data_IF_348740240095
#
_entry.id   IF_348740240095
#
_cell.length_a   1.000
_cell.length_b   1.000
_cell.length_c   1.000
_cell.angle_alpha   90.00
_cell.angle_beta   90.00
_cell.angle_gamma   90.00
#
_symmetry.space_group_name_H-M   'P 1'
#
loop_
_entity.id
_entity.type
_entity.pdbx_description
1 polymer ?
#
# COMPACT_ATOMS: atom_id res chain seq x y z
N UNK A 1 2.29 12.12 -12.77
CA UNK A 1 3.14 11.58 -12.62
C UNK A 1 3.52 11.45 -10.51
N UNK A 2 3.98 10.61 -9.97
CA UNK A 2 4.06 9.80 -9.05
C UNK A 2 5.28 9.70 -8.44
N UNK A 3 5.76 10.32 -7.55
CA UNK A 3 7.46 10.19 -7.16
C UNK A 3 7.74 9.86 -6.21
N UNK A 4 9.27 9.43 -5.66
CA UNK A 4 9.50 9.53 -4.28
C UNK A 4 9.39 10.25 -3.43
N UNK A 5 9.26 9.96 -1.82
CA UNK A 5 8.81 11.45 -1.38
C UNK A 5 7.77 12.22 -1.04
N UNK A 6 6.87 11.83 -2.34
CA UNK A 6 5.25 12.19 -2.70
C UNK A 6 4.72 11.91 -1.27
N UNK A 7 4.03 12.99 -0.55
CA UNK A 7 3.22 12.75 0.37
C UNK A 7 1.51 12.60 0.09
N UNK A 8 1.39 11.20 -0.14
CA UNK A 8 -0.39 10.64 -0.47
C UNK A 8 -1.35 10.80 0.60
N UNK A 9 -2.66 11.42 0.76
CA UNK A 9 -3.39 11.15 1.77
C UNK A 9 -4.05 9.91 1.00
N UNK A 10 -4.62 8.64 1.42
CA UNK A 10 -5.55 7.49 0.94
C UNK A 10 -7.07 7.36 2.09
N UNK A 11 -7.56 7.65 1.15
CA UNK A 11 -9.52 7.32 1.51
C UNK A 11 -9.27 6.18 2.16
N UNK A 12 -10.47 5.48 2.76
CA UNK A 12 -11.15 4.54 3.29
C UNK A 12 -11.55 4.06 1.98
N UNK A 13 -11.48 3.06 1.51
CA UNK A 13 -11.64 2.28 -0.07
C UNK A 13 -10.49 2.31 -1.10
N UNK A 14 -10.36 3.14 -0.96
CA UNK A 14 -8.91 3.56 -2.34
C UNK A 14 -8.05 2.60 -1.79
N UNK A 15 -7.46 2.41 -2.89
CA UNK A 15 -6.35 1.56 -3.15
C UNK A 15 -4.95 2.25 -2.66
N UNK A 16 -4.28 1.42 -2.13
CA UNK A 16 -2.95 2.26 -1.81
C UNK A 16 -2.07 2.06 -3.47
N UNK A 17 -2.04 3.60 -4.10
CA UNK A 17 -0.83 3.62 -5.20
C UNK A 17 0.30 3.52 -5.26
N UNK A 18 0.82 2.84 -4.47
CA UNK A 18 2.47 2.70 -4.11
C UNK A 18 2.85 2.44 -3.01
N UNK A 19 3.95 1.82 -3.11
CA UNK A 19 4.84 1.30 -1.57
C UNK A 19 5.18 2.55 -0.98
N UNK A 20 5.21 2.09 0.55
CA UNK A 20 5.63 3.64 1.46
C UNK A 20 5.08 2.98 3.10
N UNK A 21 5.46 4.30 3.54
CA UNK A 21 5.37 4.23 5.24
C UNK A 21 4.15 5.35 5.39
N UNK A 22 3.36 5.15 6.39
CA UNK A 22 2.42 6.04 7.10
C UNK A 22 3.29 6.66 8.05
N UNK A 23 3.20 7.88 7.40
CA UNK A 23 3.31 9.23 7.80
C UNK A 23 2.36 9.47 9.52
N UNK A 24 0.61 9.77 9.42
CA UNK A 24 0.26 9.92 9.57
C UNK A 24 -1.16 9.41 9.69
N UNK A 25 -1.73 9.15 11.04
CA UNK A 25 -2.92 8.17 10.62
C UNK A 25 -3.23 7.00 11.44
N UNK A 26 -4.38 6.09 11.71
CA UNK A 26 -4.71 4.69 12.14
C UNK A 26 -6.04 4.67 11.27
N UNK A 27 -5.75 2.88 10.95
CA UNK A 27 -6.84 2.15 9.82
C UNK A 27 -5.61 1.09 9.90
N UNK A 28 -7.45 -0.07 8.94
CA UNK A 28 -7.00 -1.07 8.50
C UNK A 28 -6.40 -1.60 7.20
N UNK A 29 -5.79 -1.83 6.73
CA UNK A 29 -5.53 -2.42 5.04
C UNK A 29 -5.66 -3.55 4.76
N UNK A 30 -6.39 -3.94 3.41
CA UNK A 30 -6.80 -5.09 3.16
C UNK A 30 -5.70 -6.01 2.14
N UNK A 31 -4.64 -6.50 2.55
CA UNK A 31 -4.02 -7.12 2.14
C UNK A 31 -3.87 -8.41 1.06
N UNK A 32 -5.64 -8.85 1.33
CA UNK A 32 -5.54 -10.32 0.50
C UNK A 32 -5.62 -10.21 -0.50
N UNK A 33 -5.47 -9.60 -1.09
CA UNK A 33 -5.22 -9.49 -2.68
C UNK A 33 -3.77 -9.64 -2.92
N UNK A 34 -2.61 -9.37 -2.03
CA UNK A 34 -1.53 -9.95 -2.28
C UNK A 34 -1.31 -11.36 -1.47
N UNK A 35 -1.42 -11.32 -0.14
CA UNK A 35 -1.09 -12.45 0.91
C UNK A 35 -2.01 -13.63 0.52
N UNK A 36 -3.50 -13.76 0.11
CA UNK A 36 -4.45 -14.05 0.45
C UNK A 36 -5.01 -14.61 1.86
N UNK A 37 -4.64 -13.75 2.38
CA UNK A 37 -5.34 -13.70 4.22
C UNK A 37 -6.44 -12.57 4.00
N UNK A 38 -7.49 -13.10 4.75
CA UNK A 38 -8.45 -12.09 4.76
C UNK A 38 -8.95 -11.52 5.60
N UNK A 39 -8.32 -10.79 6.43
CA UNK A 39 -8.15 -10.27 7.93
C UNK A 39 -7.53 -8.63 8.04
N UNK A 40 -7.90 -7.72 8.14
CA UNK A 40 -7.41 -6.43 7.85
C UNK A 40 -6.05 -6.40 8.81
N UNK A 41 -5.00 -5.82 8.15
CA UNK A 41 -4.06 -5.94 9.02
C UNK A 41 -3.96 -4.20 9.31
N UNK A 42 -4.00 -4.16 10.78
CA UNK A 42 -3.55 -2.76 11.51
C UNK A 42 -2.39 -1.63 11.10
N UNK A 43 -3.00 -0.51 10.54
CA UNK A 43 -1.30 0.33 10.44
C UNK A 43 -1.91 1.50 11.22
N UNK A 44 -0.45 2.21 11.56
CA UNK A 44 -0.59 3.48 11.74
C UNK A 44 0.79 3.70 11.65
N UNK A 45 1.14 5.39 11.72
CA UNK A 45 2.49 5.81 11.93
C UNK A 45 3.74 5.11 12.25
N UNK A 46 4.47 4.89 10.41
CA UNK A 46 5.69 4.10 10.59
C UNK A 46 5.71 2.86 10.07
N UNK A 47 4.43 2.22 10.24
CA UNK A 47 4.33 1.20 9.64
C UNK A 47 4.12 0.92 7.80
N UNK A 48 4.45 0.01 6.95
CA UNK A 48 4.53 -0.18 5.96
C UNK A 48 3.22 -0.19 5.25
N UNK A 49 2.98 0.22 4.03
CA UNK A 49 2.07 -0.26 3.27
C UNK A 49 2.28 -0.79 2.05
N UNK A 50 1.66 -1.42 1.22
CA UNK A 50 1.91 -1.49 -0.30
C UNK A 50 0.96 -1.53 -1.07
N UNK A 51 1.95 -1.23 -2.54
CA UNK A 51 0.43 -1.10 -3.36
C UNK A 51 0.16 -2.05 -3.97
N UNK A 52 -1.25 -1.71 -4.38
CA UNK A 52 -2.07 -1.92 -4.60
C UNK A 52 -3.51 -3.11 -3.51
N UNK A 53 -2.73 -3.31 -2.31
CA UNK A 53 -3.69 -3.45 -1.35
C UNK A 53 -4.83 -1.89 -0.95
N UNK A 54 -5.79 -2.22 0.23
CA UNK A 54 -7.26 -1.00 0.16
C UNK A 54 -6.71 -1.17 1.22
N UNK A 55 -7.03 0.66 2.05
CA UNK A 55 -7.47 1.00 2.89
C UNK A 55 -8.62 0.79 3.32
N UNK A 56 -9.04 0.70 4.84
CA UNK A 56 -10.51 0.12 5.04
C UNK A 56 -11.25 1.38 6.20
N UNK A 57 -10.40 1.44 6.85
CA UNK A 57 -11.33 2.52 8.28
C UNK A 57 -11.67 3.71 7.92
N UNK A 58 -10.25 4.54 7.77
CA UNK A 58 -9.55 5.62 8.22
C UNK A 58 -8.69 6.13 7.02
N UNK A 59 -8.35 7.21 6.94
CA UNK A 59 -7.42 8.30 6.26
C UNK A 59 -6.22 8.01 6.32
N UNK A 60 -5.24 7.45 5.62
CA UNK A 60 -3.78 7.24 6.01
C UNK A 60 -3.14 8.36 5.26
N UNK A 61 -1.92 9.38 5.93
CA UNK A 61 -0.94 9.90 5.33
C UNK A 61 -0.06 9.29 5.21
N UNK A 62 0.28 8.65 3.84
CA UNK A 62 1.76 7.88 3.53
C UNK A 62 2.83 9.24 2.88
N UNK A 63 3.79 8.68 3.11
CA UNK A 63 5.15 8.81 2.28
C UNK A 63 5.17 7.40 1.43
N UNK A 64 5.80 8.46 -0.31
CA UNK A 64 6.09 7.07 -1.02
C UNK A 64 7.39 6.65 -1.36
N UNK A 65 7.75 5.65 -0.98
CA UNK A 65 8.94 4.70 -1.10
C UNK A 65 9.27 3.90 -2.01
N UNK A 66 8.59 3.53 -3.24
CA UNK A 66 8.55 2.96 -4.19
C UNK A 66 7.39 3.33 -4.77
N UNK A 67 7.77 2.86 -6.27
CA UNK A 67 6.69 3.19 -7.26
C UNK A 67 7.06 2.24 -8.34
N UNK A 68 6.11 1.76 -9.28
CA UNK A 68 5.84 0.91 -10.54
C UNK A 68 6.52 0.19 -10.26
N UNK A 69 7.90 -0.32 -11.49
CA UNK A 69 8.00 -1.52 -11.22
C UNK A 69 9.13 -2.10 -10.11
N UNK A 70 9.21 -1.18 -9.09
CA UNK A 70 9.97 -1.09 -7.77
C UNK A 70 9.08 -1.86 -6.67
N UNK A 71 7.77 -1.68 -6.91
CA UNK A 71 6.19 -2.04 -6.16
C UNK A 71 6.68 -3.62 -5.51
N UNK A 72 6.35 -4.19 -4.54
CA UNK A 72 6.38 -5.27 -4.21
C UNK A 72 5.10 -5.92 -5.31
N UNK A 73 4.11 -5.39 -5.66
CA UNK A 73 2.85 -5.56 -6.60
C UNK A 73 3.32 -6.53 -7.49
N UNK A 74 4.24 -5.24 -8.31
CA UNK A 74 4.87 -5.39 -9.71
C UNK A 74 6.20 -6.35 -9.53
N UNK A 75 6.75 -6.23 -8.16
CA UNK A 75 7.36 -7.64 -8.07
C UNK A 75 6.85 -8.88 -8.25
N UNK A 76 5.92 -9.29 -7.76
CA UNK A 76 5.14 -10.50 -7.60
C UNK A 76 4.50 -10.70 -9.39
N UNK A 77 4.12 -9.78 -9.90
CA UNK A 77 3.33 -9.76 -11.45
C UNK A 77 4.51 -10.63 -11.85
N UNK A 78 6.20 -9.67 -12.21
CA UNK A 78 7.08 -10.43 -12.43
C UNK A 78 7.19 -12.13 -12.71
N UNK A 79 7.44 -12.60 -11.07
CA UNK A 79 7.46 -13.64 -10.88
C UNK A 79 6.38 -14.19 -11.38
N UNK A 80 4.85 -14.29 -11.98
CA UNK A 80 4.02 -14.94 -12.22
C UNK A 80 4.06 -14.89 -13.95
N UNK A 81 4.40 -13.82 -14.23
CA UNK A 81 4.50 -13.92 -16.20
C UNK A 81 5.95 -15.01 -16.30
N UNK A 82 6.63 -14.75 -15.42
CA UNK A 82 7.71 -16.39 -15.82
C UNK A 82 7.06 -17.49 -15.94
N UNK A 83 6.41 -18.29 -15.39
CA UNK A 83 5.91 -19.37 -14.69
C UNK A 83 4.99 -19.74 -16.29
#
# INVERSE_FOLDING_TARGET
DLQHGDRLRVRPGDSIPADGRVLSGQSSVDESLLSGESLPVAKAAGDMVTAGTVNVESPLEINVEKIGEETVLAAIRRLLDRA
#
